data_IF_876744595759
#
_entry.id   IF_876744595759
#
_cell.length_a   1.000
_cell.length_b   1.000
_cell.length_c   1.000
_cell.angle_alpha   90.00
_cell.angle_beta   90.00
_cell.angle_gamma   90.00
#
_symmetry.space_group_name_H-M   'P 1'
#
loop_
_entity.id
_entity.type
_entity.pdbx_description
1 polymer ?
#
# COMPACT_ATOMS: atom_id res chain seq x y z
N UNK A 1 -19.97 1.86 -19.89
CA UNK A 1 -19.14 1.15 -20.64
C UNK A 1 -18.32 0.07 -19.97
N UNK A 2 -17.24 -0.74 -20.74
CA UNK A 2 -16.23 -1.01 -20.07
C UNK A 2 -15.03 -0.81 -20.59
N UNK A 3 -14.01 -0.72 -19.55
CA UNK A 3 -12.73 0.01 -19.99
C UNK A 3 -11.89 -0.85 -19.68
N UNK A 4 -10.61 -1.30 -20.45
CA UNK A 4 -9.36 -2.19 -20.14
C UNK A 4 -8.31 -1.06 -19.78
N UNK A 5 -7.15 -1.30 -19.06
CA UNK A 5 -6.23 -0.78 -18.65
C UNK A 5 -4.92 -2.01 -18.52
N UNK A 6 -3.71 -0.98 -18.68
CA UNK A 6 -2.77 -2.39 -18.58
C UNK A 6 -1.37 -1.22 -18.12
N UNK A 7 -0.47 -1.67 -17.07
CA UNK A 7 0.49 -1.08 -17.05
C UNK A 7 1.83 -2.00 -16.54
N UNK A 8 3.13 -1.54 -17.73
CA UNK A 8 4.48 -1.66 -17.28
C UNK A 8 5.34 -1.21 -16.57
N UNK A 9 5.51 -2.16 -15.42
CA UNK A 9 6.64 -1.44 -14.44
C UNK A 9 7.70 -2.45 -14.75
N UNK A 10 8.93 -1.79 -14.10
CA UNK A 10 10.17 -2.14 -13.51
C UNK A 10 10.87 -2.00 -12.44
N UNK A 11 10.70 -2.57 -11.89
CA UNK A 11 11.40 -2.52 -10.22
C UNK A 11 12.59 -2.54 -10.46
N UNK A 12 13.12 -1.50 -9.19
CA UNK A 12 14.83 -1.44 -9.30
C UNK A 12 15.13 -1.05 -8.08
N UNK A 13 15.81 -1.38 -7.23
CA UNK A 13 16.15 -0.30 -6.18
C UNK A 13 17.32 -1.20 -5.03
N UNK A 14 17.85 -0.64 -4.43
CA UNK A 14 19.40 -1.29 -3.35
C UNK A 14 18.42 -0.91 -2.09
N UNK A 15 18.33 -1.97 -0.84
CA UNK A 15 18.22 -2.38 0.30
C UNK A 15 19.59 -2.05 1.15
N UNK A 16 19.79 -1.34 1.99
CA UNK A 16 21.07 -1.28 2.73
C UNK A 16 21.16 -1.54 4.27
N UNK A 17 21.09 -2.40 4.73
CA UNK A 17 21.57 -2.66 6.02
C UNK A 17 23.08 -2.25 6.83
N UNK A 18 23.07 -1.47 7.69
CA UNK A 18 24.18 -1.42 8.69
C UNK A 18 24.18 -1.68 10.29
N UNK A 19 25.27 -2.47 10.88
CA UNK A 19 25.05 -2.64 11.98
C UNK A 19 26.37 -2.66 12.30
N UNK A 20 26.40 -1.92 13.47
CA UNK A 20 27.26 -1.77 14.40
C UNK A 20 27.47 -2.80 15.68
N UNK A 21 28.60 -3.43 16.20
CA UNK A 21 28.62 -4.36 17.42
C UNK A 21 30.00 -3.68 18.11
N UNK A 22 29.29 -2.82 18.95
CA UNK A 22 30.38 -1.72 20.73
C UNK A 22 30.62 -2.85 21.30
N UNK A 23 32.02 -3.08 21.71
CA UNK A 23 32.08 -3.84 23.29
C UNK A 23 33.27 -2.71 24.04
N UNK A 24 32.56 -2.55 25.35
CA UNK A 24 33.33 -1.70 26.38
C UNK A 24 33.84 -2.25 26.99
N UNK A 25 34.88 -3.12 25.97
CA UNK A 25 35.87 -4.02 27.15
C UNK A 25 37.42 -3.86 26.12
N UNK A 26 38.66 -3.98 27.03
CA UNK A 26 39.60 -3.11 26.05
C UNK A 26 40.07 -4.73 25.38
N UNK A 27 39.76 -5.57 25.12
CA UNK A 27 39.93 -6.80 24.49
C UNK A 27 39.66 -7.70 23.62
N UNK A 28 38.10 -6.87 22.80
CA UNK A 28 37.09 -6.65 22.22
C UNK A 28 37.57 -5.50 20.82
N UNK A 29 36.91 -5.66 19.64
CA UNK A 29 37.34 -4.33 18.75
C UNK A 29 35.91 -4.45 18.45
N UNK A 30 35.14 -2.83 18.09
CA UNK A 30 34.01 -2.78 17.55
C UNK A 30 33.92 -3.06 16.43
N UNK A 31 33.16 -3.43 15.79
CA UNK A 31 32.56 -4.03 14.33
C UNK A 31 31.65 -3.83 13.43
N UNK A 32 32.05 -3.20 12.24
CA UNK A 32 30.90 -2.86 11.45
C UNK A 32 30.12 -3.63 10.06
N UNK A 33 29.06 -3.86 9.83
CA UNK A 33 28.71 -4.58 8.77
C UNK A 33 28.01 -3.77 8.03
N UNK A 34 28.06 -3.32 6.58
CA UNK A 34 27.56 -2.69 6.12
C UNK A 34 26.48 -4.14 4.95
N UNK A 35 25.20 -4.82 4.50
CA UNK A 35 24.72 -5.19 3.99
C UNK A 35 24.03 -4.57 3.06
N UNK A 36 24.44 -4.56 1.70
CA UNK A 36 23.51 -3.64 0.52
C UNK A 36 23.00 -4.76 -0.79
N UNK A 37 21.77 -4.88 -0.86
CA UNK A 37 21.10 -5.74 -1.83
C UNK A 37 20.73 -5.18 -2.90
N UNK A 38 20.98 -5.66 -4.12
CA UNK A 38 20.49 -4.54 -5.27
C UNK A 38 19.52 -5.88 -6.05
N UNK A 39 18.70 -5.21 -6.09
CA UNK A 39 17.58 -6.14 -7.28
C UNK A 39 17.15 -5.32 -8.36
N UNK A 40 16.39 -6.21 -9.16
CA UNK A 40 15.29 -5.57 -10.68
C UNK A 40 14.76 -6.60 -10.96
N UNK A 41 13.40 -6.55 -11.62
CA UNK A 41 12.79 -7.18 -12.20
C UNK A 41 11.37 -6.74 -12.87
N UNK A 42 10.77 -6.92 -14.20
CA UNK A 42 9.72 -6.42 -14.94
C UNK A 42 8.82 -7.01 -14.55
N UNK A 43 7.60 -6.02 -14.33
CA UNK A 43 6.36 -6.71 -13.71
C UNK A 43 5.11 -5.76 -14.89
N UNK A 44 3.68 -5.99 -15.08
CA UNK A 44 3.00 -5.63 -15.02
C UNK A 44 1.41 -5.99 -14.41
N UNK A 45 0.51 -5.29 -14.49
CA UNK A 45 -0.68 -5.10 -14.04
C UNK A 45 -1.73 -4.90 -15.39
N UNK A 46 -2.95 -5.98 -15.74
CA UNK A 46 -3.80 -5.61 -16.37
C UNK A 46 -5.52 -5.49 -15.17
N UNK A 47 -6.11 -4.66 -15.85
CA UNK A 47 -7.20 -4.41 -14.66
C UNK A 47 -8.41 -4.05 -15.83
N UNK A 48 -9.97 -3.98 -15.62
CA UNK A 48 -10.91 -3.97 -16.28
C UNK A 48 -11.53 -3.27 -15.41
N UNK A 49 -12.30 -2.37 -15.67
CA UNK A 49 -13.46 -1.46 -15.04
C UNK A 49 -14.75 -1.74 -16.01
N UNK A 50 -15.90 -2.25 -15.60
CA UNK A 50 -17.19 -1.99 -16.14
C UNK A 50 -18.14 -1.32 -15.27
N UNK A 51 -18.44 -0.21 -15.80
CA UNK A 51 -19.30 0.97 -15.42
C UNK A 51 -20.32 0.83 -16.12
N UNK A 52 -21.36 1.66 -16.18
CA UNK A 52 -22.95 1.82 -16.77
C UNK A 52 -23.69 0.41 -17.00
N UNK A 53 -23.70 -0.37 -16.03
CA UNK A 53 -24.86 -1.46 -15.97
C UNK A 53 -25.94 -1.32 -15.77
N UNK A 54 -26.70 -0.24 -15.69
CA UNK A 54 -28.00 0.31 -15.94
C UNK A 54 -27.91 0.15 -17.59
N UNK A 55 -27.37 0.81 -17.84
CA UNK A 55 -27.87 0.73 -19.62
C UNK A 55 -27.67 -0.26 -20.52
N UNK A 56 -26.46 -1.65 -19.58
CA UNK A 56 -26.38 -2.78 -20.44
C UNK A 56 -27.94 -3.91 -20.50
N UNK A 57 -28.26 -3.86 -18.70
CA UNK A 57 -29.17 -5.10 -18.61
C UNK A 57 -30.59 -3.72 -18.13
N UNK A 58 -30.84 -2.64 -18.57
CA UNK A 58 -32.07 -1.49 -18.91
C UNK A 58 -32.43 -1.79 -17.28
N UNK A 59 -31.69 -1.14 -15.80
CA UNK A 59 -32.18 -1.36 -14.95
C UNK A 59 -31.52 -0.32 -13.92
N UNK A 60 -32.12 0.69 -13.66
CA UNK A 60 -32.43 1.77 -13.18
C UNK A 60 -31.69 1.85 -11.47
N UNK A 61 -31.83 0.83 -10.88
CA UNK A 61 -31.17 0.66 -9.71
C UNK A 61 -29.90 0.08 -9.47
N UNK A 62 -29.56 -0.13 -10.89
CA UNK A 62 -27.79 -0.53 -11.38
C UNK A 62 -26.84 0.96 -11.53
N UNK A 63 -27.69 2.30 -11.61
CA UNK A 63 -27.03 3.69 -11.78
C UNK A 63 -26.01 4.28 -11.12
N UNK A 64 -24.79 3.98 -11.81
CA UNK A 64 -23.68 4.86 -10.62
C UNK A 64 -23.08 4.06 -10.31
N UNK A 65 -23.03 2.42 -10.81
CA UNK A 65 -22.65 1.15 -10.20
C UNK A 65 -21.46 0.80 -11.27
N UNK A 66 -20.07 0.73 -10.02
CA UNK A 66 -18.77 0.22 -11.03
C UNK A 66 -18.24 -0.65 -10.54
N UNK A 67 -17.99 -1.99 -11.17
CA UNK A 67 -17.29 -3.11 -11.09
C UNK A 67 -15.72 -2.88 -11.69
N UNK A 68 -14.92 -2.98 -11.05
CA UNK A 68 -13.51 -3.03 -10.97
C UNK A 68 -12.81 -4.60 -10.60
N UNK A 69 -11.62 -4.79 -11.75
CA UNK A 69 -10.74 -6.11 -10.87
C UNK A 69 -9.67 -5.60 -11.83
N UNK A 70 -8.15 -6.39 -11.46
CA UNK A 70 -6.96 -6.53 -11.54
C UNK A 70 -6.04 -7.14 -11.23
N UNK A 71 -5.46 -8.02 -12.49
CA UNK A 71 -4.14 -8.57 -11.88
C UNK A 71 -2.46 -8.45 -12.00
N UNK A 72 -2.30 -8.11 -10.68
CA UNK A 72 -0.29 -7.95 -10.70
C UNK A 72 0.27 -9.40 -11.30
N UNK A 73 1.35 -9.07 -12.39
CA UNK A 73 1.83 -10.12 -12.51
C UNK A 73 2.95 -10.73 -11.54
N UNK A 74 3.78 -11.77 -11.02
CA UNK A 74 4.78 -11.76 -10.32
C UNK A 74 5.89 -11.31 -10.74
N UNK A 75 6.77 -11.22 -9.68
CA UNK A 75 8.46 -10.04 -10.31
C UNK A 75 9.41 -11.15 -10.10
N UNK A 76 10.17 -11.62 -10.98
CA UNK A 76 11.30 -12.90 -10.89
C UNK A 76 12.35 -11.36 -10.81
N UNK A 77 13.24 -11.10 -9.69
CA UNK A 77 14.47 -10.43 -9.22
C UNK A 77 15.20 -11.08 -9.27
N UNK A 78 16.50 -10.09 -10.24
CA UNK A 78 17.85 -10.78 -10.00
C UNK A 78 18.59 -10.08 -9.38
N UNK A 79 19.54 -9.84 -9.19
CA UNK A 79 20.66 -9.03 -8.56
C UNK A 79 21.67 -9.39 -7.98
N UNK A 80 22.42 -8.59 -7.00
CA UNK A 80 23.52 -9.24 -6.40
C UNK A 80 23.29 -8.59 -4.82
N UNK A 81 23.83 -9.63 -3.62
CA UNK A 81 24.35 -9.02 -2.38
C UNK A 81 25.61 -8.85 -2.33
N UNK A 82 26.19 -7.40 -1.99
CA UNK A 82 27.13 -6.90 -0.92
C UNK A 82 27.19 -6.90 0.31
N UNK A 83 28.24 -7.61 0.92
CA UNK A 83 29.06 -7.42 2.52
C UNK A 83 30.06 -6.92 2.77
N UNK A 84 29.96 -5.71 3.01
CA UNK A 84 31.16 -5.08 3.46
C UNK A 84 31.38 -4.93 5.30
N UNK A 85 32.84 -5.67 5.53
CA UNK A 85 32.90 -5.70 6.51
C UNK A 85 34.12 -4.59 7.64
N UNK A 86 34.00 -3.37 8.22
CA UNK A 86 34.83 -2.44 8.56
C UNK A 86 35.26 -2.65 9.46
N UNK A 87 36.30 -2.94 9.93
CA UNK A 87 37.03 -2.94 11.38
C UNK A 87 37.78 -1.93 11.75
N UNK A 88 38.30 -1.18 12.86
CA UNK A 88 38.59 -0.09 13.14
C UNK A 88 40.44 0.06 13.18
N UNK A 89 40.67 -1.53 12.87
CA UNK A 89 42.10 -1.60 12.40
C UNK A 89 42.71 -0.97 10.92
N UNK A 90 41.33 -1.35 10.15
CA UNK A 90 41.48 -0.57 8.59
C UNK A 90 41.18 -1.66 7.40
N UNK A 91 41.20 -2.80 7.81
CA UNK A 91 41.11 -4.17 7.46
C UNK A 91 39.70 -3.99 6.67
N UNK A 92 39.48 -4.14 5.30
CA UNK A 92 37.91 -4.70 4.25
C UNK A 92 37.87 -5.81 4.03
N UNK A 93 36.53 -6.40 4.41
CA UNK A 93 36.04 -7.84 4.13
C UNK A 93 35.16 -7.13 2.87
N UNK A 94 35.05 -7.35 1.58
CA UNK A 94 33.72 -6.99 0.24
C UNK A 94 33.73 -8.66 -0.12
N UNK A 95 32.20 -9.07 0.35
CA UNK A 95 31.91 -10.39 -0.67
C UNK A 95 31.09 -9.91 -1.32
N UNK A 96 30.54 -10.70 -2.58
CA UNK A 96 29.59 -10.20 -3.04
C UNK A 96 29.27 -11.57 -3.92
N UNK A 97 27.84 -11.80 -3.69
CA UNK A 97 27.35 -12.87 -4.09
C UNK A 97 25.98 -12.89 -5.18
N UNK A 98 25.50 -13.53 -6.19
CA UNK A 98 24.42 -13.80 -6.88
C UNK A 98 22.87 -13.54 -6.02
N UNK A 99 22.28 -12.86 -5.86
CA UNK A 99 20.81 -12.76 -5.24
C UNK A 99 19.35 -12.90 -6.35
N UNK A 100 18.63 -13.35 -5.88
CA UNK A 100 17.61 -13.68 -6.81
C UNK A 100 16.02 -13.09 -5.66
N UNK A 101 15.24 -12.73 -6.25
CA UNK A 101 14.03 -12.60 -5.37
C UNK A 101 12.58 -13.23 -6.30
N UNK A 102 11.48 -13.51 -5.59
CA UNK A 102 10.41 -13.78 -6.36
C UNK A 102 9.25 -13.15 -5.55
N UNK A 103 8.31 -11.96 -6.10
CA UNK A 103 7.19 -11.70 -5.81
C UNK A 103 5.95 -11.92 -6.74
N UNK A 104 5.17 -12.73 -5.52
CA UNK A 104 3.96 -13.35 -6.14
C UNK A 104 3.22 -12.62 -6.31
N UNK A 105 1.72 -13.14 -7.64
CA UNK A 105 0.92 -12.43 -7.99
C UNK A 105 0.25 -11.61 -6.91
N UNK A 106 -0.44 -10.19 -7.20
CA UNK A 106 -2.11 -9.82 -6.33
C UNK A 106 -3.04 -9.62 -7.28
N UNK A 107 -3.89 -9.74 -6.98
CA UNK A 107 -5.05 -9.28 -7.35
C UNK A 107 -6.28 -9.15 -6.93
N UNK A 108 -7.04 -7.76 -7.17
CA UNK A 108 -8.25 -7.30 -6.65
C UNK A 108 -9.68 -7.12 -7.24
N UNK A 109 -10.63 -6.88 -6.22
CA UNK A 109 -11.90 -6.33 -6.79
C UNK A 109 -12.23 -5.67 -6.27
N UNK A 110 -12.97 -4.55 -7.02
CA UNK A 110 -14.01 -3.46 -5.95
C UNK A 110 -14.68 -3.56 -6.75
N UNK A 111 -16.09 -2.77 -6.22
CA UNK A 111 -16.83 -2.19 -6.40
C UNK A 111 -17.41 -1.02 -5.44
N UNK A 112 -17.93 0.21 -6.46
CA UNK A 112 -18.19 1.19 -6.12
C UNK A 112 -19.78 1.77 -6.73
N UNK A 113 -20.39 2.38 -5.79
CA UNK A 113 -21.93 2.96 -6.41
C UNK A 113 -22.06 4.66 -6.00
N UNK A 114 -21.84 5.44 -6.81
CA UNK A 114 -22.27 6.81 -7.10
C UNK A 114 -23.83 7.28 -6.85
N UNK A 115 -24.12 7.65 -5.95
CA UNK A 115 -25.64 8.16 -5.85
C UNK A 115 -25.82 9.82 -6.28
N UNK A 116 -27.21 9.62 -6.54
CA UNK A 116 -27.31 10.92 -7.39
C UNK A 116 -27.05 12.15 -6.20
N UNK A 117 -27.18 12.32 -5.01
CA UNK A 117 -27.11 13.17 -4.12
C UNK A 117 -25.76 13.43 -3.39
N UNK A 118 -25.10 13.07 -4.07
CA UNK A 118 -23.37 13.37 -4.31
C UNK A 118 -22.49 12.13 -2.92
N UNK A 119 -23.24 11.15 -2.82
CA UNK A 119 -22.98 10.24 -1.84
C UNK A 119 -22.30 9.02 -2.85
N UNK A 120 -21.23 8.90 -2.65
CA UNK A 120 -20.39 7.26 -3.03
C UNK A 120 -20.20 6.35 -1.65
N UNK A 121 -20.68 5.13 -2.07
CA UNK A 121 -20.08 3.91 -1.28
C UNK A 121 -18.76 3.23 -2.08
N UNK A 122 -17.85 2.23 -1.77
CA UNK A 122 -17.32 1.36 -1.88
C UNK A 122 -17.00 0.17 -1.32
N UNK A 123 -16.71 -0.76 -1.88
CA UNK A 123 -16.33 -2.10 -1.06
C UNK A 123 -15.32 -2.62 -2.02
N UNK A 124 -14.08 -3.01 -1.59
CA UNK A 124 -12.77 -3.67 -2.01
C UNK A 124 -12.24 -4.62 -1.50
N UNK A 125 -11.49 -5.84 -2.25
CA UNK A 125 -11.38 -6.94 -1.95
C UNK A 125 -9.94 -7.40 -2.71
N UNK A 126 -8.40 -7.15 -1.67
CA UNK A 126 -7.22 -7.49 -2.25
C UNK A 126 -6.84 -8.98 -2.06
N UNK A 127 -5.65 -9.66 -2.73
CA UNK A 127 -4.94 -10.36 -1.71
C UNK A 127 -4.08 -10.89 -2.64
N UNK A 128 -2.80 -11.11 -1.52
CA UNK A 128 -1.41 -11.49 -2.67
C UNK A 128 -0.95 -12.65 -2.18
N UNK A 129 -0.73 -13.59 -2.76
CA UNK A 129 0.11 -15.03 -2.19
C UNK A 129 1.77 -15.18 -1.38
N UNK A 130 1.91 -14.14 -0.50
CA UNK A 130 2.95 -13.76 -0.17
C UNK A 130 4.11 -15.06 0.49
N UNK A 131 2.68 -16.37 1.01
CA UNK A 131 3.39 -17.45 1.07
C UNK A 131 4.32 -18.02 0.54
N UNK A 132 4.43 -17.42 -1.34
CA UNK A 132 5.39 -17.97 -1.86
C UNK A 132 6.33 -16.83 -2.51
N UNK A 133 6.39 -15.83 -1.58
CA UNK A 133 7.14 -15.39 -1.85
C UNK A 133 9.18 -15.62 -1.30
N UNK A 134 9.71 -15.20 -1.96
CA UNK A 134 11.25 -15.63 -1.81
C UNK A 134 12.26 -14.77 -1.88
N UNK A 135 13.31 -14.59 -1.11
CA UNK A 135 14.17 -14.10 -1.57
C UNK A 135 15.58 -15.04 -1.18
N UNK A 136 16.80 -14.59 -1.63
CA UNK A 136 18.06 -15.02 -0.91
C UNK A 136 18.56 -15.38 0.33
N UNK A 137 17.92 -14.86 1.64
CA UNK A 137 17.72 -14.67 2.67
C UNK A 137 16.38 -15.11 3.33
N UNK A 138 15.32 -15.04 2.67
CA UNK A 138 14.09 -15.30 3.07
C UNK A 138 13.34 -16.56 2.06
N UNK A 139 13.54 -17.62 3.11
CA UNK A 139 12.92 -18.98 2.16
C UNK A 139 11.27 -18.51 2.14
N UNK A 140 10.65 -19.54 0.92
CA UNK A 140 9.27 -19.43 0.91
C UNK A 140 8.48 -20.06 2.11
N UNK A 141 7.63 -19.69 2.44
CA UNK A 141 6.37 -20.25 3.31
C UNK A 141 7.01 -19.26 4.94
N UNK A 142 8.08 -18.32 5.04
CA UNK A 142 8.21 -17.37 6.01
C UNK A 142 6.96 -16.57 6.09
N UNK A 143 6.56 -16.10 5.03
CA UNK A 143 5.13 -14.98 5.19
C UNK A 143 4.29 -15.84 5.04
N UNK A 144 3.33 -14.86 5.72
CA UNK A 144 1.38 -15.34 4.91
C UNK A 144 0.97 -14.88 3.88
N UNK A 145 0.21 -15.25 3.36
CA UNK A 145 -0.83 -14.78 2.38
C UNK A 145 -1.94 -13.37 3.17
N UNK A 146 -1.53 -12.54 2.79
CA UNK A 146 -2.22 -11.18 2.63
C UNK A 146 -3.53 -11.10 1.96
N UNK A 147 -4.46 -10.41 2.92
CA UNK A 147 -6.09 -10.40 2.65
C UNK A 147 -6.39 -8.91 3.33
N UNK A 148 -7.07 -8.21 2.41
CA UNK A 148 -7.33 -7.03 2.63
C UNK A 148 -8.95 -6.74 2.13
N UNK A 149 -9.83 -6.45 3.11
CA UNK A 149 -11.32 -5.78 2.80
C UNK A 149 -11.21 -4.89 3.07
N UNK A 150 -11.84 -3.55 2.80
CA UNK A 150 -12.13 -2.64 2.72
C UNK A 150 -13.76 -1.94 2.16
N UNK A 151 -14.03 -0.90 2.77
CA UNK A 151 -15.50 -0.46 2.83
C UNK A 151 -15.58 1.29 2.94
N UNK A 152 -16.11 1.65 1.91
CA UNK A 152 -16.00 3.14 2.59
C UNK A 152 -17.20 4.01 2.30
N UNK A 153 -17.32 5.27 2.40
CA UNK A 153 -18.64 6.22 1.68
C UNK A 153 -17.41 7.37 1.84
N UNK A 154 -17.81 8.32 0.92
CA UNK A 154 -17.59 9.73 0.17
C UNK A 154 -18.81 10.55 0.21
N UNK A 155 -18.73 11.90 1.17
CA UNK A 155 -19.91 12.64 0.16
C UNK A 155 -19.37 14.05 0.03
N UNK A 156 -20.03 14.25 -0.79
CA UNK A 156 -19.26 15.71 -1.80
C UNK A 156 -20.82 16.69 -1.04
N UNK A 157 -20.24 17.67 -0.93
CA UNK A 157 -20.54 18.42 -0.03
C UNK A 157 -20.59 19.99 -0.75
N UNK A 158 -21.88 20.68 -1.34
CA UNK A 158 -21.48 21.72 -2.24
C UNK A 158 -21.45 21.02 -3.79
N UNK A 159 -22.68 22.25 -4.06
CA UNK A 159 -22.01 22.44 -6.28
C UNK A 159 -21.99 23.46 -6.69
N UNK A 160 -22.45 24.32 -5.77
CA UNK A 160 -22.51 25.99 -5.68
C UNK A 160 -21.00 26.76 -5.98
N UNK A 161 -21.09 27.28 -6.87
CA UNK A 161 -19.59 27.78 -7.93
C UNK A 161 -19.14 29.30 -6.94
N UNK A 162 -19.87 29.93 -5.66
CA UNK A 162 -20.05 31.28 -5.09
C UNK A 162 -18.67 31.10 -3.35
N UNK A 163 -18.76 30.07 -2.66
CA UNK A 163 -17.76 29.64 -1.75
C UNK A 163 -16.65 28.38 -1.62
N UNK A 164 -15.30 29.03 -1.69
CA UNK A 164 -14.56 28.12 -1.70
C UNK A 164 -14.40 26.79 -0.42
N UNK A 165 -15.06 27.44 0.58
CA UNK A 165 -15.51 26.88 2.10
C UNK A 165 -16.34 25.88 1.59
N UNK A 166 -17.57 26.11 0.95
CA UNK A 166 -18.63 25.05 0.74
C UNK A 166 -18.77 24.24 -0.07
N UNK A 167 -17.47 23.78 -0.87
CA UNK A 167 -16.91 22.57 -1.39
C UNK A 167 -16.03 21.92 -0.35
N UNK A 168 -16.67 20.67 0.34
CA UNK A 168 -16.02 19.77 0.85
C UNK A 168 -16.29 18.55 0.81
N UNK A 169 -14.90 17.44 0.42
CA UNK A 169 -15.32 15.82 0.54
C UNK A 169 -15.12 15.56 2.22
N UNK A 170 -16.15 14.22 2.39
CA UNK A 170 -16.15 13.80 3.75
C UNK A 170 -16.12 12.43 3.43
N UNK A 171 -15.08 11.73 4.37
CA UNK A 171 -14.86 10.26 3.97
C UNK A 171 -14.59 9.89 5.43
N UNK A 172 -15.63 8.57 5.29
CA UNK A 172 -15.42 7.64 6.30
C UNK A 172 -15.39 5.89 5.41
N UNK A 173 -14.55 5.17 6.40
CA UNK A 173 -14.52 4.13 6.15
C UNK A 173 -13.65 3.02 7.07
N UNK A 174 -14.30 1.74 6.53
CA UNK A 174 -13.71 0.40 7.68
C UNK A 174 -12.80 -0.34 7.18
N UNK A 175 -11.56 -0.60 7.25
CA UNK A 175 -11.27 -2.52 6.65
C UNK A 175 -10.54 -3.60 7.76
N UNK A 176 -10.51 -4.48 7.17
CA UNK A 176 -10.03 -5.58 7.78
C UNK A 176 -8.57 -6.26 7.21
N UNK A 177 -7.70 -6.63 7.55
CA UNK A 177 -6.62 -6.92 6.79
C UNK A 177 -5.83 -8.38 7.55
N UNK A 178 -5.84 -9.09 7.27
CA UNK A 178 -4.59 -10.23 7.51
C UNK A 178 -3.40 -10.11 6.99
N UNK A 179 -2.26 -9.12 7.56
CA UNK A 179 -1.00 -9.40 7.39
C UNK A 179 -0.11 -10.57 6.92
N UNK A 180 0.78 -10.13 6.64
CA UNK A 180 2.03 -11.41 5.63
C UNK A 180 2.47 -11.57 7.18
N UNK A 181 2.40 -11.41 8.32
CA UNK A 181 3.73 -11.64 9.74
C UNK A 181 2.86 -12.35 10.38
N UNK A 182 3.21 -13.65 11.14
CA UNK A 182 2.80 -14.42 12.00
C UNK A 182 3.61 -13.83 13.41
N UNK A 183 2.91 -14.05 14.41
CA UNK A 183 3.67 -13.70 15.81
C UNK A 183 3.03 -15.36 16.97
N UNK A 184 3.86 -15.21 17.76
CA UNK A 184 3.97 -16.41 18.62
C UNK A 184 2.56 -15.96 19.69
N UNK A 185 1.85 -17.11 19.67
CA UNK A 185 0.95 -16.90 20.82
C UNK A 185 1.20 -17.26 22.12
N UNK A 186 0.46 -17.10 23.17
CA UNK A 186 0.96 -17.57 24.63
C UNK A 186 1.17 -19.18 24.90
N UNK A 187 -0.11 -19.86 23.86
CA UNK A 187 0.62 -21.61 23.53
C UNK A 187 1.94 -22.03 23.11
N UNK A 188 2.56 -20.66 22.34
CA UNK A 188 3.93 -20.99 21.70
C UNK A 188 3.38 -21.46 20.18
N UNK A 189 2.38 -21.70 19.52
CA UNK A 189 1.71 -20.97 18.17
C UNK A 189 2.29 -20.01 17.59
N UNK A 190 2.28 -20.29 16.05
CA UNK A 190 2.40 -18.90 15.19
C UNK A 190 1.11 -18.94 14.73
N UNK A 191 0.59 -17.74 14.75
CA UNK A 191 -0.45 -17.09 14.40
C UNK A 191 -0.55 -15.90 13.45
N UNK A 192 -1.19 -15.83 12.09
CA UNK A 192 -1.16 -14.41 11.69
C UNK A 192 -1.90 -13.19 12.07
N UNK A 193 -0.79 -12.41 11.95
CA UNK A 193 -1.50 -10.90 12.58
C UNK A 193 -2.62 -10.29 11.91
N UNK A 194 -3.96 -10.37 12.55
CA UNK A 194 -5.08 -9.65 11.83
C UNK A 194 -5.28 -8.13 12.46
N UNK A 195 -5.50 -7.40 11.48
CA UNK A 195 -5.57 -5.73 11.76
C UNK A 195 -7.14 -5.46 11.47
N UNK A 196 -7.79 -4.83 12.21
CA UNK A 196 -9.15 -3.74 11.93
C UNK A 196 -8.99 -2.25 11.84
N UNK A 197 -9.48 -1.55 11.66
CA UNK A 197 -8.90 0.15 11.17
C UNK A 197 -10.29 0.57 11.00
N UNK A 198 -10.84 1.37 11.39
CA UNK A 198 -11.53 2.72 11.38
C UNK A 198 -11.15 4.41 10.87
N UNK A 199 -11.51 4.49 9.51
CA UNK A 199 -10.61 5.85 8.87
C UNK A 199 -11.84 6.70 8.88
N UNK A 200 -11.35 8.27 9.04
CA UNK A 200 -12.34 9.56 8.67
C UNK A 200 -11.19 10.70 8.00
N UNK A 201 -12.07 10.99 7.07
CA UNK A 201 -10.95 12.34 6.24
C UNK A 201 -12.01 13.35 5.59
N UNK A 202 -11.69 13.92 5.57
CA UNK A 202 -11.79 15.58 5.23
C UNK A 202 -11.04 15.99 4.14
N UNK A 203 -11.26 16.61 2.85
CA UNK A 203 -10.23 17.03 1.65
C UNK A 203 -11.43 18.66 1.92
N UNK A 204 -10.41 19.97 1.55
CA UNK A 204 -10.91 20.63 1.99
C UNK A 204 -10.04 21.98 0.87
N UNK A 205 -10.84 22.41 -0.14
CA UNK A 205 -9.90 23.57 -1.51
C UNK A 205 -9.38 24.79 -0.32
N UNK A 206 -8.23 24.53 -0.74
CA UNK A 206 -7.70 25.98 -0.01
C UNK A 206 -7.00 27.53 -1.32
N UNK A 207 -7.21 26.88 -3.08
CA UNK A 207 -7.81 27.62 -3.96
C UNK A 207 -8.26 26.78 -4.77
N UNK A 208 -8.77 27.16 -5.65
CA UNK A 208 -8.94 27.12 -7.07
C UNK A 208 -8.44 25.46 -7.40
N UNK A 209 -7.01 25.46 -7.73
CA UNK A 209 -6.35 24.55 -7.68
C UNK A 209 -5.79 23.79 -7.14
N UNK A 210 -5.56 23.82 -5.39
CA UNK A 210 -5.01 23.13 -4.38
C UNK A 210 -6.30 22.62 -3.16
N UNK A 211 -5.98 21.64 -2.98
CA UNK A 211 -6.58 20.74 -1.82
C UNK A 211 -5.97 20.06 -0.75
N UNK A 212 -6.43 20.56 0.52
CA UNK A 212 -5.49 20.11 1.57
C UNK A 212 -6.29 18.67 2.23
N UNK A 213 -5.85 17.54 2.38
CA UNK A 213 -6.52 16.29 2.55
C UNK A 213 -6.11 16.17 3.74
N UNK A 214 -7.10 15.99 4.98
CA UNK A 214 -6.56 15.20 6.58
C UNK A 214 -7.28 13.84 6.43
N UNK A 215 -6.70 13.06 6.92
CA UNK A 215 -7.25 12.03 7.38
C UNK A 215 -6.73 11.24 8.72
N UNK A 216 -7.64 11.23 9.28
CA UNK A 216 -7.34 9.72 10.24
C UNK A 216 -7.62 8.30 10.68
N UNK A 217 -6.98 7.69 11.09
CA UNK A 217 -7.06 6.35 11.46
C UNK A 217 -7.13 5.65 12.61
N UNK A 218 -8.03 5.13 13.08
CA UNK A 218 -7.73 4.53 14.12
C UNK A 218 -8.03 2.70 14.11
N UNK A 219 -7.35 1.25 14.92
CA UNK A 219 -7.36 0.44 14.60
C UNK A 219 -6.58 -0.52 15.58
N UNK A 220 -7.18 -1.75 15.56
CA UNK A 220 -6.54 -2.61 16.69
C UNK A 220 -5.17 -3.49 15.57
N UNK A 221 -4.26 -4.63 16.10
CA UNK A 221 -3.35 -5.33 15.26
C UNK A 221 -2.86 -6.33 16.40
N UNK A 222 -3.82 -7.69 16.29
CA UNK A 222 -3.13 -8.61 16.94
C UNK A 222 -4.89 -8.56 17.29
N UNK A 223 -6.05 -8.77 17.06
CA UNK A 223 -6.98 -9.25 17.34
C UNK A 223 -7.58 -10.50 18.45
N UNK A 224 -6.61 -10.96 18.45
CA UNK A 224 -6.93 -12.37 19.22
C UNK A 224 -6.12 -12.26 20.70
N UNK A 225 -7.04 -12.36 21.88
CA UNK A 225 -6.14 -12.85 22.84
C UNK A 225 -5.39 -13.24 23.17
N UNK A 226 -5.05 -14.53 22.49
CA UNK A 226 -3.65 -15.78 22.54
C UNK A 226 -3.07 -15.03 21.74
N UNK A 227 -2.76 -14.20 20.95
CA UNK A 227 -1.04 -12.83 20.54
C UNK A 227 -0.38 -12.87 21.85
N UNK A 228 0.78 -12.71 21.72
CA UNK A 228 1.47 -12.02 22.38
C UNK A 228 1.42 -10.42 21.78
N UNK A 229 1.53 -10.11 21.08
CA UNK A 229 1.27 -8.54 20.34
C UNK A 229 -0.18 -8.68 20.55
N UNK A 230 -0.54 -7.33 20.63
CA UNK A 230 -1.83 -6.67 20.52
C UNK A 230 -1.22 -5.39 20.54
N UNK A 231 -1.89 -4.66 19.67
CA UNK A 231 -1.53 -2.62 19.45
C UNK A 231 -2.48 -2.11 18.75
N UNK A 232 -2.66 -1.02 19.65
CA UNK A 232 -3.82 -0.10 19.34
C UNK A 232 -2.77 1.39 18.52
N UNK A 233 -3.44 1.32 17.33
CA UNK A 233 -2.66 2.18 16.70
C UNK A 233 -3.71 3.05 16.22
N UNK A 234 -3.05 4.86 15.88
CA UNK A 234 -3.71 5.85 15.69
C UNK A 234 -2.65 6.72 14.48
N UNK A 235 -3.52 7.39 13.84
CA UNK A 235 -2.48 7.17 12.78
C UNK A 235 -3.02 8.51 11.99
N UNK A 236 -2.31 9.75 11.51
CA UNK A 236 -2.28 10.60 10.78
C UNK A 236 -2.24 10.70 9.88
N UNK A 237 -2.71 11.70 8.49
CA UNK A 237 -2.28 11.98 7.78
C UNK A 237 -2.57 13.25 7.58
N UNK A 238 -1.84 14.05 6.65
CA UNK A 238 -1.66 15.36 6.13
C UNK A 238 -1.70 14.77 4.54
N UNK A 239 -2.06 15.74 3.52
CA UNK A 239 -1.76 15.89 2.21
C UNK A 239 -1.98 16.80 1.54
N UNK A 240 -0.61 17.73 0.52
CA UNK A 240 -1.27 19.27 0.06
C UNK A 240 -1.57 18.07 -1.54
N UNK A 241 -2.46 18.67 -2.14
CA UNK A 241 -2.40 18.31 -3.35
C UNK A 241 -2.10 19.95 -5.20
N UNK A 242 -1.46 20.31 -5.11
CA UNK A 242 -2.09 21.37 -6.02
C UNK A 242 -1.34 21.26 -7.34
N UNK A 243 -2.51 21.49 -8.08
CA UNK A 243 -2.48 21.86 -9.64
C UNK A 243 -1.85 22.94 -9.76
N UNK A 244 -0.74 23.11 -10.90
CA UNK A 244 -0.36 24.25 -11.78
C UNK A 244 -1.10 24.04 -12.92
N UNK A 245 -1.73 25.31 -12.96
CA UNK A 245 -2.37 25.31 -14.79
C UNK A 245 -1.59 25.70 -15.64
N UNK A 246 -1.17 24.64 -16.32
CA UNK A 246 -0.29 24.54 -17.42
C UNK A 246 -1.56 24.56 -18.59
N UNK A 247 -1.11 25.45 -19.33
CA UNK A 247 -1.98 25.28 -20.72
C UNK A 247 -3.53 25.67 -20.30
N UNK A 248 -3.70 26.86 -20.28
CA UNK A 248 -4.78 28.24 -19.99
C UNK A 248 -4.37 28.62 -21.53
N UNK A 249 -5.13 28.55 -22.43
CA UNK A 249 -5.20 29.34 -23.55
C UNK A 249 -5.51 30.80 -23.63
N UNK A 250 -4.87 31.38 -23.68
CA UNK A 250 -5.76 32.90 -23.35
C UNK A 250 -6.82 32.64 -24.10
N UNK A 251 -8.04 33.36 -24.15
CA UNK A 251 -9.08 33.81 -25.27
C UNK A 251 -8.43 34.89 -25.37
N UNK A 252 -7.84 34.89 -26.76
CA UNK A 252 -7.55 36.09 -27.39
C UNK A 252 -8.79 36.90 -27.86
N UNK A 253 -8.52 38.28 -27.39
CA UNK A 253 -9.01 39.59 -27.70
C UNK A 253 -9.12 39.63 -29.01
#
# INVERSE_FOLDING_TARGET
>A
GIGLGAMFQYAFGRTKSISSVTFDSSGYQTSYTDNSMYLRGPSGTLGIVLGSFDKLINLSILKGLTIAGYYRYPINLRGTYEISSIYPDGFDTVFAQNSSGYIPPEYGIGISKVFDNGLGAVLDFRTQQLSKYEDTFTPAGTLKDVLFIGGGVEYLQGRDIGSLFAKRVLRAGVYYSKTQFAVPTKSGQMKQLDEIFATAGIELPVSYTATLDIAAQYGFRGLSSDLLLHERIFRIYVSITMGEAWFLRPRGE
#
